data_IF_239296278098
#
_entry.id   IF_239296278098
#
_cell.length_a   1.000
_cell.length_b   1.000
_cell.length_c   1.000
_cell.angle_alpha   90.00
_cell.angle_beta   90.00
_cell.angle_gamma   90.00
#
_symmetry.space_group_name_H-M   'P 1'
#
loop_
_entity.id
_entity.type
_entity.pdbx_description
1 polymer ?
#
# COMPACT_ATOMS: atom_id res chain seq x y z
N UNK A 1 -35.76 -18.87 8.14
CA UNK A 1 -34.63 -19.53 8.67
C UNK A 1 -33.43 -19.36 8.99
N UNK A 2 -33.34 -18.98 10.37
CA UNK A 2 -32.35 -18.89 10.89
C UNK A 2 -31.40 -19.47 10.86
N UNK A 3 -30.41 -18.95 10.08
CA UNK A 3 -29.60 -19.98 10.22
C UNK A 3 -28.50 -20.02 11.31
N UNK A 4 -28.83 -21.00 12.47
CA UNK A 4 -28.55 -21.27 13.66
C UNK A 4 -26.64 -21.90 13.93
N UNK A 5 -25.75 -21.10 13.75
CA UNK A 5 -24.70 -21.27 13.62
C UNK A 5 -23.83 -22.01 15.26
N UNK A 6 -23.53 -23.43 15.57
CA UNK A 6 -23.15 -23.58 16.42
C UNK A 6 -21.75 -22.86 16.96
N UNK A 7 -21.45 -23.13 17.80
CA UNK A 7 -20.33 -22.43 18.23
C UNK A 7 -19.07 -23.30 18.02
N UNK A 8 -19.22 -24.87 17.84
CA UNK A 8 -18.50 -25.36 17.47
C UNK A 8 -18.25 -25.28 16.03
N UNK A 9 -18.89 -24.93 15.35
CA UNK A 9 -18.59 -24.70 13.15
C UNK A 9 -18.11 -23.26 13.58
N UNK A 10 -18.50 -21.96 14.02
CA UNK A 10 -18.27 -20.94 14.02
C UNK A 10 -16.46 -21.12 14.42
N UNK A 11 -16.16 -21.90 15.58
CA UNK A 11 -14.80 -22.29 15.66
C UNK A 11 -13.91 -23.13 14.84
N UNK A 12 -14.32 -23.81 13.98
CA UNK A 12 -13.65 -24.66 13.13
C UNK A 12 -13.95 -23.31 11.72
N UNK A 13 -14.69 -22.90 11.19
CA UNK A 13 -14.46 -22.17 10.37
C UNK A 13 -13.52 -20.58 10.46
N UNK A 14 -13.16 -20.33 11.54
CA UNK A 14 -12.43 -19.26 11.94
C UNK A 14 -11.10 -19.83 12.19
N UNK A 15 -10.94 -21.03 12.93
CA UNK A 15 -9.46 -21.69 12.84
C UNK A 15 -8.84 -22.01 11.22
N UNK A 16 -9.82 -22.87 10.34
CA UNK A 16 -9.64 -22.98 8.99
C UNK A 16 -9.40 -21.64 8.31
N UNK A 17 -9.79 -20.50 8.02
CA UNK A 17 -9.72 -19.14 7.72
C UNK A 17 -8.23 -19.28 8.44
N UNK A 18 -8.68 -18.80 9.36
CA UNK A 18 -7.05 -18.67 10.47
C UNK A 18 -5.56 -19.00 9.54
N UNK A 19 -5.59 -20.80 9.46
CA UNK A 19 -4.75 -21.32 9.25
C UNK A 19 -4.13 -21.13 7.64
N UNK A 20 -5.75 -21.02 6.65
CA UNK A 20 -5.34 -20.60 5.52
C UNK A 20 -5.00 -19.36 4.68
N UNK A 21 -4.97 -18.20 5.95
CA UNK A 21 -4.44 -16.89 5.57
C UNK A 21 -3.31 -16.92 6.22
N UNK A 22 -2.21 -18.08 6.79
CA UNK A 22 -0.60 -18.20 7.28
C UNK A 22 -0.56 -17.95 5.70
N UNK A 23 0.04 -17.26 4.79
CA UNK A 23 1.04 -17.03 3.70
C UNK A 23 2.33 -17.43 4.37
N UNK A 24 3.19 -18.18 3.77
CA UNK A 24 4.45 -17.78 4.10
C UNK A 24 5.06 -16.92 4.99
N UNK A 25 6.05 -16.86 5.57
CA UNK A 25 6.16 -15.34 5.78
C UNK A 25 7.90 -15.33 4.80
N UNK A 26 7.94 -16.35 4.09
CA UNK A 26 9.21 -15.96 2.71
C UNK A 26 7.97 -15.87 1.34
N UNK A 27 7.28 -16.31 1.38
CA UNK A 27 6.29 -16.32 0.18
C UNK A 27 6.33 -14.91 -0.48
N UNK A 28 6.38 -14.07 0.12
CA UNK A 28 6.45 -12.37 -0.39
C UNK A 28 8.13 -12.51 -0.41
N UNK A 29 8.21 -12.70 -1.46
CA UNK A 29 9.75 -12.74 -2.32
C UNK A 29 10.34 -11.12 -3.01
N UNK A 30 9.20 -10.49 -3.30
CA UNK A 30 9.33 -8.97 -3.84
C UNK A 30 8.48 -8.17 -2.81
N UNK A 31 9.04 -8.14 -1.59
CA UNK A 31 8.12 -6.81 -0.76
C UNK A 31 8.21 -5.54 -1.71
N UNK A 32 6.87 -5.05 -1.54
CA UNK A 32 6.04 -4.18 -2.56
C UNK A 32 6.87 -3.02 -2.35
N UNK A 33 7.57 -2.95 -1.13
CA UNK A 33 8.52 -1.86 -0.15
C UNK A 33 9.99 -2.05 -0.45
N UNK A 34 10.46 -2.27 -0.98
CA UNK A 34 11.86 -2.09 -1.52
C UNK A 34 12.50 -0.55 -1.75
N UNK A 35 13.18 -0.43 -1.88
CA UNK A 35 13.97 1.04 -2.07
C UNK A 35 13.63 1.47 -3.45
N UNK A 36 13.29 2.31 -4.46
CA UNK A 36 12.72 2.68 -5.21
C UNK A 36 14.08 2.33 -6.57
N UNK A 37 13.85 1.88 -7.02
CA UNK A 37 15.02 1.22 -8.46
C UNK A 37 15.22 2.33 -9.00
N UNK A 38 16.63 2.48 -9.17
CA UNK A 38 17.38 3.58 -9.84
C UNK A 38 16.49 4.06 -11.34
N UNK A 39 16.40 5.44 -11.28
CA UNK A 39 15.53 5.65 -11.93
C UNK A 39 14.08 6.24 -11.63
N UNK A 40 13.19 5.21 -11.01
CA UNK A 40 12.20 5.78 -10.68
C UNK A 40 12.08 7.32 -10.29
N UNK A 41 10.87 7.65 -10.75
CA UNK A 41 10.45 9.08 -10.54
C UNK A 41 9.53 8.95 -9.77
N UNK A 42 9.74 9.41 -8.05
CA UNK A 42 8.59 9.59 -7.20
C UNK A 42 7.99 10.92 -7.02
N UNK A 43 6.75 10.94 -7.18
CA UNK A 43 5.78 12.10 -6.88
C UNK A 43 5.52 12.32 -5.42
N UNK A 44 5.52 12.95 -4.57
CA UNK A 44 5.44 13.01 -2.91
C UNK A 44 3.98 14.48 -3.48
N UNK A 45 3.11 14.19 -2.96
CA UNK A 45 1.84 14.43 -2.76
C UNK A 45 1.99 15.42 -1.67
N UNK A 46 1.53 16.62 -0.90
CA UNK A 46 2.02 16.81 0.22
C UNK A 46 1.07 18.35 0.19
N UNK A 47 1.32 18.90 1.88
CA UNK A 47 0.65 20.39 2.11
C UNK A 47 2.06 21.46 2.24
N UNK A 48 2.21 22.26 2.80
CA UNK A 48 3.43 23.52 2.92
C UNK A 48 4.64 22.72 3.61
N UNK A 49 4.42 21.59 4.24
CA UNK A 49 5.65 20.75 5.10
C UNK A 49 6.48 19.73 3.92
N UNK A 50 5.41 19.69 2.76
CA UNK A 50 6.26 18.81 1.78
C UNK A 50 6.52 19.82 0.47
N UNK A 51 6.44 20.96 0.65
CA UNK A 51 6.89 21.93 -0.63
C UNK A 51 7.99 22.22 -0.35
N UNK A 52 9.10 21.75 -1.42
CA UNK A 52 10.31 22.66 -1.51
C UNK A 52 10.52 23.32 -2.26
N UNK A 53 9.94 24.17 -2.97
CA UNK A 53 10.00 25.25 -3.24
C UNK A 53 9.56 25.40 -4.60
N UNK A 54 8.36 24.94 -4.90
CA UNK A 54 7.81 24.17 -6.21
C UNK A 54 7.41 25.99 -6.96
N UNK A 55 7.57 26.04 -8.04
CA UNK A 55 7.76 26.89 -8.92
C UNK A 55 6.43 27.15 -9.82
N UNK A 56 5.57 28.11 -9.41
CA UNK A 56 3.88 27.90 -9.29
C UNK A 56 3.68 28.25 -10.43
N UNK A 57 4.90 29.11 -11.16
CA UNK A 57 4.73 29.62 -12.62
C UNK A 57 4.73 29.03 -13.44
N UNK A 58 5.46 28.17 -13.23
CA UNK A 58 6.11 27.37 -14.50
C UNK A 58 4.75 26.65 -15.42
N UNK A 59 4.77 27.04 -16.75
CA UNK A 59 3.42 26.59 -17.85
C UNK A 59 3.69 25.31 -18.61
N UNK A 60 5.18 24.96 -18.67
CA UNK A 60 5.89 23.56 -19.52
C UNK A 60 5.10 21.85 -18.83
N UNK A 61 4.83 21.64 -19.32
CA UNK A 61 4.13 19.84 -18.86
C UNK A 61 5.54 19.60 -18.18
N UNK A 62 5.11 18.64 -17.29
CA UNK A 62 6.62 17.78 -16.99
C UNK A 62 8.05 18.22 -16.01
N UNK A 63 7.49 19.91 -15.97
CA UNK A 63 8.73 21.20 -15.59
C UNK A 63 9.38 20.17 -13.93
N UNK A 64 10.38 19.56 -13.83
CA UNK A 64 10.71 19.27 -12.69
C UNK A 64 10.53 20.13 -11.81
N UNK A 65 11.32 21.55 -11.54
CA UNK A 65 10.72 22.50 -10.35
C UNK A 65 8.87 22.95 -10.26
N UNK A 66 8.29 22.18 -11.33
CA UNK A 66 7.03 22.59 -10.69
C UNK A 66 6.00 21.32 -9.68
N UNK A 67 7.15 20.39 -9.36
CA UNK A 67 6.56 18.92 -9.05
C UNK A 67 6.98 19.73 -7.31
N UNK A 68 7.39 20.31 -6.68
CA UNK A 68 7.51 20.04 -5.15
C UNK A 68 8.88 21.29 -5.25
#
# INVERSE_FOLDING_TARGET
>A
MTNDISRRDFLAVTATMAAASQVPIGAITDPPQGPAKRGTVALFQGDSITDSGRNRNATEPNSAGALG
#
